data_IF_000635643573
#
_entry.id   IF_000635643573
#
_cell.length_a   1.000
_cell.length_b   1.000
_cell.length_c   1.000
_cell.angle_alpha   90.00
_cell.angle_beta   90.00
_cell.angle_gamma   90.00
#
_symmetry.space_group_name_H-M   'P 1'
#
loop_
_entity.id
_entity.type
_entity.pdbx_description
1 polymer ?
#
# COMPACT_ATOMS: atom_id res chain seq x y z
N UNK A 1 -0.54 -23.62 -70.81
CA UNK A 1 0.42 -23.66 -69.84
C UNK A 1 0.27 -22.97 -68.51
N UNK A 2 0.98 -24.06 -67.62
CA UNK A 2 0.13 -23.81 -66.45
C UNK A 2 0.64 -22.63 -65.19
N UNK A 3 0.09 -22.04 -64.41
CA UNK A 3 0.65 -22.16 -62.71
C UNK A 3 -0.78 -22.08 -61.97
N UNK A 4 -1.03 -23.13 -61.11
CA UNK A 4 -1.89 -22.66 -59.98
C UNK A 4 -0.75 -22.03 -59.15
N UNK A 5 -0.94 -21.46 -58.16
CA UNK A 5 -0.47 -20.80 -56.68
C UNK A 5 -1.53 -20.25 -55.85
N UNK A 6 -1.65 -21.22 -54.89
CA UNK A 6 -2.22 -20.99 -53.78
C UNK A 6 -3.44 -19.91 -52.94
N UNK A 7 -3.91 -20.75 -52.09
CA UNK A 7 -4.87 -20.19 -51.00
C UNK A 7 -3.55 -19.88 -50.14
N UNK A 8 -4.34 -18.72 -49.50
CA UNK A 8 -3.92 -18.25 -48.36
C UNK A 8 -5.42 -18.13 -47.85
N UNK A 9 -5.90 -18.98 -46.60
CA UNK A 9 -6.43 -18.83 -45.49
C UNK A 9 -6.15 -18.13 -44.41
N UNK A 10 -6.61 -16.51 -44.55
CA UNK A 10 -6.47 -15.54 -43.03
C UNK A 10 -7.20 -15.91 -42.19
N UNK A 11 -7.06 -16.96 -41.29
CA UNK A 11 -7.61 -17.16 -40.40
C UNK A 11 -7.01 -16.09 -38.71
N UNK A 12 -7.58 -15.08 -38.95
CA UNK A 12 -7.04 -14.04 -38.13
C UNK A 12 -7.16 -14.63 -36.83
N UNK A 13 -6.92 -14.97 -35.90
CA UNK A 13 -6.69 -15.32 -34.34
C UNK A 13 -7.32 -14.11 -33.78
N UNK A 14 -8.72 -13.81 -33.42
CA UNK A 14 -8.97 -13.23 -32.31
C UNK A 14 -8.93 -13.86 -31.07
N UNK A 15 -7.81 -13.35 -30.55
CA UNK A 15 -7.47 -13.16 -28.86
C UNK A 15 -8.40 -12.76 -28.40
N UNK A 16 -9.17 -13.83 -27.66
CA UNK A 16 -10.43 -13.06 -26.92
C UNK A 16 -9.62 -12.58 -25.70
N UNK A 17 -9.79 -10.81 -25.80
CA UNK A 17 -9.11 -10.08 -24.77
C UNK A 17 -10.16 -10.30 -23.27
N UNK A 18 -9.90 -11.29 -22.40
CA UNK A 18 -10.79 -11.35 -21.34
C UNK A 18 -10.78 -10.04 -20.56
N UNK A 19 -11.92 -9.51 -20.30
CA UNK A 19 -11.82 -8.49 -19.62
C UNK A 19 -12.23 -9.56 -18.07
N UNK A 20 -11.79 -9.33 -17.12
CA UNK A 20 -11.46 -9.81 -16.13
C UNK A 20 -13.56 -8.42 -15.44
N UNK A 21 -14.24 -9.19 -15.18
CA UNK A 21 -15.15 -8.58 -14.60
C UNK A 21 -15.24 -7.69 -13.12
N UNK A 22 -15.37 -6.60 -13.07
CA UNK A 22 -14.69 -5.96 -11.89
C UNK A 22 -15.91 -5.97 -10.94
N UNK A 23 -15.45 -6.11 -9.59
CA UNK A 23 -16.33 -6.36 -8.66
C UNK A 23 -17.47 -4.77 -8.39
N UNK A 24 -18.72 -5.40 -8.06
CA UNK A 24 -19.76 -4.30 -7.53
C UNK A 24 -19.03 -3.11 -6.60
N UNK A 25 -19.24 -2.09 -7.32
CA UNK A 25 -18.82 -0.85 -6.07
C UNK A 25 -19.09 -1.13 -4.77
N UNK A 26 -20.05 -1.75 -4.30
CA UNK A 26 -20.79 -2.06 -2.84
C UNK A 26 -19.86 -3.27 -2.15
N UNK A 27 -18.67 -3.95 -3.28
CA UNK A 27 -18.09 -5.04 -2.56
C UNK A 27 -16.18 -4.42 -2.29
N UNK A 28 -15.83 -3.17 -2.83
CA UNK A 28 -15.00 -2.14 -2.42
C UNK A 28 -15.13 -1.59 -1.57
N UNK A 29 -13.87 -1.21 -0.67
CA UNK A 29 -13.70 -0.23 0.42
C UNK A 29 -13.11 1.27 -0.50
N UNK A 30 -13.86 1.94 -0.85
CA UNK A 30 -13.30 2.74 -2.17
C UNK A 30 -13.20 4.44 -0.94
N UNK A 31 -13.29 4.43 0.09
CA UNK A 31 -13.50 5.75 0.78
C UNK A 31 -13.30 5.62 2.05
N UNK A 32 -13.34 6.29 2.73
CA UNK A 32 -13.61 6.78 4.47
C UNK A 32 -14.93 6.06 4.88
N UNK A 33 -14.50 5.45 5.76
CA UNK A 33 -16.22 4.37 6.18
C UNK A 33 -16.60 3.53 5.22
N UNK A 34 -15.86 3.47 3.82
CA UNK A 34 -16.56 2.35 2.92
C UNK A 34 -17.55 2.60 2.31
N UNK A 35 -18.32 1.89 1.34
CA UNK A 35 -19.03 1.60 0.05
C UNK A 35 -20.53 2.89 0.99
N UNK A 36 -20.70 2.20 1.96
CA UNK A 36 -22.33 3.06 2.52
C UNK A 36 -21.48 4.33 3.35
N UNK A 37 -20.67 4.57 3.89
CA UNK A 37 -20.28 6.08 4.49
C UNK A 37 -19.98 5.89 6.20
N UNK A 38 -20.35 4.66 6.46
CA UNK A 38 -20.96 3.97 8.30
C UNK A 38 -19.82 3.28 8.68
N UNK A 39 -19.09 3.03 8.06
CA UNK A 39 -17.93 2.16 8.37
C UNK A 39 -18.42 0.68 9.07
N UNK A 40 -19.50 0.27 8.16
CA UNK A 40 -19.98 -1.18 8.50
C UNK A 40 -19.97 -1.77 7.13
N UNK A 41 -19.52 -3.20 6.96
CA UNK A 41 -19.43 -4.12 5.98
C UNK A 41 -20.83 -5.08 5.72
N UNK A 42 -21.75 -4.99 5.45
CA UNK A 42 -22.71 -5.50 5.48
C UNK A 42 -22.85 -6.83 4.81
N UNK A 43 -21.85 -7.35 4.36
CA UNK A 43 -21.50 -8.87 3.78
C UNK A 43 -20.37 -9.55 4.68
N UNK A 44 -19.86 -8.29 5.56
CA UNK A 44 -18.46 -8.98 6.05
C UNK A 44 -18.75 -10.57 7.20
N UNK A 45 -17.52 -11.17 6.70
CA UNK A 45 -17.31 -12.40 7.76
C UNK A 45 -15.65 -12.35 8.33
N UNK A 46 -15.78 -11.35 8.88
CA UNK A 46 -14.34 -11.29 9.73
C UNK A 46 -14.29 -12.71 10.82
N UNK A 47 -12.46 -13.09 10.54
CA UNK A 47 -12.66 -13.90 11.85
C UNK A 47 -13.09 -13.20 13.42
N UNK A 48 -13.64 -13.85 14.31
CA UNK A 48 -13.72 -13.61 15.51
C UNK A 48 -12.51 -13.64 16.84
N UNK A 49 -11.25 -14.28 16.05
CA UNK A 49 -10.27 -14.42 17.15
C UNK A 49 -9.05 -14.17 16.41
N UNK A 50 -7.95 -13.27 16.79
CA UNK A 50 -6.69 -12.76 16.33
C UNK A 50 -5.76 -12.65 17.03
N UNK A 51 -4.68 -12.75 16.72
CA UNK A 51 -3.08 -12.55 17.32
C UNK A 51 -1.94 -12.39 16.02
N UNK A 52 -0.93 -12.20 16.79
CA UNK A 52 0.16 -11.91 15.46
C UNK A 52 0.61 -12.92 14.78
N UNK A 53 -0.31 -14.05 14.82
CA UNK A 53 0.06 -15.79 14.36
C UNK A 53 -1.25 -16.05 13.81
N UNK A 54 -2.73 -16.03 14.30
CA UNK A 54 -3.73 -16.32 14.34
C UNK A 54 -4.33 -15.26 13.21
N UNK A 55 -5.32 -15.98 12.29
CA UNK A 55 -6.06 -15.26 11.13
C UNK A 55 -5.04 -14.11 10.43
N UNK A 56 -3.96 -13.72 10.26
CA UNK A 56 -3.33 -13.30 9.69
C UNK A 56 -2.83 -13.73 8.11
N UNK A 57 -3.24 -13.04 6.75
CA UNK A 57 -3.27 -13.45 5.52
C UNK A 57 -1.67 -13.50 4.67
N UNK A 58 -1.07 -12.55 5.92
CA UNK A 58 0.19 -11.71 4.96
C UNK A 58 0.42 -10.09 6.01
N UNK A 59 1.36 -10.03 5.80
CA UNK A 59 2.06 -8.77 6.76
C UNK A 59 2.95 -8.18 5.32
N UNK A 60 3.50 -7.05 4.96
CA UNK A 60 3.90 -6.38 4.41
C UNK A 60 4.45 -4.99 4.97
N UNK A 61 5.78 -4.79 5.23
CA UNK A 61 6.35 -3.46 5.55
C UNK A 61 5.94 -2.30 4.37
N UNK A 62 5.61 -1.38 4.96
CA UNK A 62 5.40 0.20 4.14
C UNK A 62 6.73 0.99 4.66
N UNK A 63 6.70 1.49 3.79
CA UNK A 63 8.02 2.43 3.92
C UNK A 63 7.14 4.13 4.55
N UNK A 64 8.38 4.58 5.58
CA UNK A 64 7.70 5.73 5.40
C UNK A 64 6.88 5.59 6.84
N UNK A 65 6.11 6.64 6.94
CA UNK A 65 4.91 7.21 7.82
C UNK A 65 3.61 7.23 7.40
N UNK A 66 2.66 6.18 8.31
CA UNK A 66 1.72 6.94 6.94
C UNK A 66 0.26 6.94 8.70
N UNK A 67 -0.93 7.18 8.43
CA UNK A 67 -2.57 7.44 9.39
C UNK A 67 -3.18 7.03 8.22
N UNK A 68 -3.07 7.06 7.12
CA UNK A 68 -4.26 6.94 6.10
C UNK A 68 -5.19 5.67 6.52
N UNK A 69 -6.25 6.29 6.15
CA UNK A 69 -7.22 4.76 5.68
C UNK A 69 -7.11 3.98 4.64
N UNK A 70 -6.91 2.50 4.73
CA UNK A 70 -6.44 1.95 3.46
C UNK A 70 -7.74 1.87 2.72
N UNK A 71 -7.64 2.10 1.42
CA UNK A 71 -8.44 1.77 -0.06
C UNK A 71 -8.31 0.71 -0.03
N UNK A 72 -9.56 -0.43 -0.71
CA UNK A 72 -9.83 -1.75 -0.89
C UNK A 72 -10.17 -1.55 -2.55
N UNK A 73 -10.05 -2.25 -3.46
CA UNK A 73 -10.38 -1.99 -4.84
C UNK A 73 -9.95 -2.86 -5.47
N UNK A 74 -11.02 -3.89 -5.44
CA UNK A 74 -11.02 -5.16 -6.60
C UNK A 74 -9.69 -6.26 -5.73
N UNK A 75 -8.96 -6.38 -6.17
CA UNK A 75 -7.64 -6.86 -5.21
C UNK A 75 -6.44 -6.19 -5.32
N UNK A 76 -6.69 -4.99 -4.99
CA UNK A 76 -5.72 -4.21 -4.74
C UNK A 76 -5.98 -3.48 -3.16
N UNK A 77 -5.02 -3.18 -2.38
CA UNK A 77 -5.04 -2.51 -1.04
C UNK A 77 -4.08 -0.81 -1.58
N UNK A 78 -4.58 -0.11 -1.60
CA UNK A 78 -4.63 1.28 -1.65
C UNK A 78 -3.98 1.84 0.14
N UNK A 79 -2.83 2.61 0.27
CA UNK A 79 -2.36 3.23 1.64
C UNK A 79 -1.36 4.36 1.02
N UNK A 80 -1.78 5.41 1.54
CA UNK A 80 -0.51 6.22 1.13
C UNK A 80 0.16 6.70 2.20
N UNK A 81 1.88 6.92 2.28
CA UNK A 81 2.10 7.18 3.03
C UNK A 81 3.58 7.97 2.88
N UNK A 82 3.96 8.83 4.04
CA UNK A 82 5.17 9.87 3.72
C UNK A 82 6.60 8.91 4.07
N UNK A 83 7.69 9.09 3.17
CA UNK A 83 8.85 8.28 3.12
C UNK A 83 9.66 9.81 3.12
N UNK A 84 10.35 9.46 4.29
CA UNK A 84 11.29 10.60 4.45
C UNK A 84 12.39 10.67 3.58
N UNK A 85 13.19 11.86 2.85
CA UNK A 85 14.64 11.79 2.20
C UNK A 85 15.41 12.45 2.70
N UNK A 86 16.32 12.27 3.13
CA UNK A 86 17.51 12.96 3.98
C UNK A 86 18.43 13.67 2.81
N UNK A 87 18.55 15.02 2.86
CA UNK A 87 18.82 15.98 2.07
C UNK A 87 20.23 15.48 1.26
N UNK A 88 21.01 14.34 2.16
CA UNK A 88 22.75 14.13 1.30
C UNK A 88 22.46 13.43 -0.11
N UNK A 89 21.30 12.48 -0.10
CA UNK A 89 20.62 11.65 -0.87
C UNK A 89 19.81 11.85 -1.90
N UNK A 90 19.77 13.17 -2.35
CA UNK A 90 18.60 13.58 -3.23
C UNK A 90 19.03 13.41 -4.78
N UNK A 91 19.79 12.26 -4.97
CA UNK A 91 20.18 11.45 -6.23
C UNK A 91 18.93 10.38 -6.30
N UNK A 92 17.71 10.67 -6.75
CA UNK A 92 16.85 9.76 -7.46
C UNK A 92 16.52 8.79 -6.83
N UNK A 93 15.75 7.81 -5.96
CA UNK A 93 15.43 6.72 -5.64
C UNK A 93 14.91 6.32 -6.53
N UNK A 94 15.14 6.07 -8.34
CA UNK A 94 14.38 5.22 -9.09
C UNK A 94 14.41 3.59 -8.57
N UNK A 95 13.39 3.65 -7.71
CA UNK A 95 12.60 2.33 -6.50
C UNK A 95 12.11 0.66 -7.95
N UNK A 96 12.44 0.39 -9.07
CA UNK A 96 13.02 -0.91 -9.09
C UNK A 96 13.18 -1.73 -7.96
N UNK A 97 12.67 -2.94 -7.96
CA UNK A 97 11.99 -3.51 -6.59
C UNK A 97 12.91 -4.35 -5.95
N UNK A 98 13.79 -3.07 -4.52
CA UNK A 98 14.73 -3.50 -3.99
C UNK A 98 14.49 -3.51 -2.72
N UNK A 99 13.31 -4.92 -2.63
CA UNK A 99 12.63 -5.68 -1.42
C UNK A 99 12.69 -7.25 -1.55
N UNK A 100 13.02 -8.09 -2.61
CA UNK A 100 13.28 -9.12 -2.52
C UNK A 100 14.83 -9.82 -1.88
N UNK A 101 14.64 -9.47 -0.57
CA UNK A 101 15.84 -10.58 0.16
C UNK A 101 16.19 -10.07 1.74
N UNK A 102 15.10 -8.90 2.24
CA UNK A 102 15.63 -8.48 3.59
C UNK A 102 15.18 -9.34 4.69
N UNK A 103 15.85 -9.76 5.88
CA UNK A 103 15.23 -10.63 6.18
C UNK A 103 14.07 -10.08 7.52
N UNK A 104 12.94 -11.47 7.64
CA UNK A 104 12.42 -10.86 8.40
C UNK A 104 12.39 -11.41 9.62
N UNK A 105 12.47 -10.61 10.79
CA UNK A 105 11.83 -10.52 12.19
C UNK A 105 12.71 -9.61 12.78
N UNK A 106 12.11 -8.76 13.96
CA UNK A 106 13.26 -8.12 14.70
C UNK A 106 13.16 -9.09 16.23
N UNK A 107 14.74 -8.93 16.60
CA UNK A 107 15.01 -10.15 17.79
C UNK A 107 14.26 -9.75 18.91
N UNK A 108 13.44 -10.99 19.65
CA UNK A 108 12.74 -10.44 20.84
C UNK A 108 13.51 -9.94 22.13
N UNK A 109 12.44 -8.85 22.77
CA UNK A 109 13.59 -8.42 23.56
C UNK A 109 14.29 -7.27 23.64
N UNK A 110 14.05 -6.03 23.93
CA UNK A 110 14.54 -4.86 24.48
C UNK A 110 13.43 -3.62 24.60
N UNK A 111 12.69 -3.71 26.16
CA UNK A 111 12.05 -2.55 26.76
C UNK A 111 13.06 -1.53 26.95
N UNK A 112 13.12 -0.21 26.00
CA UNK A 112 13.56 1.20 26.61
C UNK A 112 13.01 1.46 28.16
N UNK A 113 13.24 1.32 28.99
CA UNK A 113 13.61 1.86 30.76
C UNK A 113 13.08 3.56 30.71
N UNK A 114 12.34 2.79 32.21
CA UNK A 114 10.93 3.69 32.48
C UNK A 114 11.09 5.05 32.18
N UNK A 115 9.92 5.89 32.17
CA UNK A 115 9.85 7.15 32.24
C UNK A 115 9.00 7.51 33.37
N UNK A 116 10.35 8.59 34.42
CA UNK A 116 9.86 9.12 35.12
C UNK A 116 8.32 10.48 35.67
N UNK A 117 7.20 10.30 36.60
CA UNK A 117 6.35 11.07 36.70
C UNK A 117 6.80 12.42 36.58
N UNK A 118 6.53 13.23 35.20
CA UNK A 118 6.42 14.60 35.33
C UNK A 118 5.45 15.28 35.78
N UNK A 119 4.73 15.68 36.62
CA UNK A 119 3.83 16.78 37.24
C UNK A 119 3.48 17.76 36.42
N UNK A 120 1.63 17.63 36.34
CA UNK A 120 1.46 18.59 35.11
C UNK A 120 1.62 20.12 34.97
N UNK A 121 1.29 20.44 33.63
CA UNK A 121 1.24 22.22 33.38
C UNK A 121 0.83 22.17 31.63
N UNK A 122 -0.41 22.53 32.06
CA UNK A 122 -1.25 22.67 30.31
C UNK A 122 -0.38 22.71 29.24
N UNK A 123 -1.71 21.42 28.57
CA UNK A 123 -0.99 21.15 27.17
C UNK A 123 -1.42 22.40 26.40
N UNK A 124 -0.17 22.90 25.21
CA UNK A 124 0.00 23.27 24.44
C UNK A 124 -0.22 22.62 23.13
N UNK A 125 -0.79 22.50 22.12
CA UNK A 125 0.14 21.48 21.48
C UNK A 125 1.41 21.57 20.51
N UNK A 126 2.47 20.66 20.60
CA UNK A 126 3.38 21.30 20.60
C UNK A 126 4.29 22.32 19.64
N UNK A 127 5.07 22.96 20.14
CA UNK A 127 6.06 23.80 19.54
C UNK A 127 7.33 23.03 19.41
N UNK A 128 7.09 22.11 18.12
CA UNK A 128 8.58 20.85 18.06
C UNK A 128 8.71 22.03 17.05
N UNK A 129 9.93 22.13 16.43
CA UNK A 129 11.20 22.41 15.51
C UNK A 129 10.18 21.97 14.57
N UNK A 130 9.96 22.45 13.39
CA UNK A 130 9.42 22.56 11.76
C UNK A 130 10.50 21.44 11.12
N UNK A 131 9.86 20.45 10.38
CA UNK A 131 10.15 19.75 9.48
C UNK A 131 11.28 20.20 8.69
N UNK A 132 12.50 20.13 8.49
CA UNK A 132 13.11 20.51 7.49
C UNK A 132 13.70 20.05 6.15
N UNK A 133 13.38 18.39 6.82
CA UNK A 133 13.97 17.38 5.66
C UNK A 133 12.59 16.61 4.38
N UNK A 134 12.83 17.12 3.07
CA UNK A 134 11.69 16.62 2.29
C UNK A 134 11.05 15.27 2.55
N UNK A 135 9.55 14.94 2.65
CA UNK A 135 9.06 13.61 2.55
C UNK A 135 8.64 13.81 0.84
N UNK A 136 8.73 12.00 0.59
CA UNK A 136 7.96 12.06 -0.71
C UNK A 136 6.42 11.47 -0.30
N UNK A 137 5.22 11.82 -0.60
CA UNK A 137 3.98 11.32 -0.15
C UNK A 137 4.15 10.42 -1.57
N UNK A 138 4.08 9.07 -0.97
CA UNK A 138 4.12 7.62 -1.78
C UNK A 138 2.57 7.12 -1.63
N UNK A 139 1.89 6.61 -3.03
CA UNK A 139 1.07 5.59 -2.99
C UNK A 139 1.62 4.07 -3.37
N UNK A 140 1.03 3.43 -2.47
CA UNK A 140 1.48 1.85 -2.33
C UNK A 140 0.11 0.91 -3.11
N UNK A 141 0.36 0.27 -4.06
CA UNK A 141 -0.63 -0.58 -3.84
C UNK A 141 -0.29 -1.98 -3.75
N UNK A 142 -0.58 -2.64 -3.13
CA UNK A 142 -0.41 -4.51 -2.32
C UNK A 142 -1.52 -5.04 -2.99
N UNK A 143 -0.89 -6.70 -3.20
CA UNK A 143 -1.72 -7.39 -4.00
C UNK A 143 -2.27 -7.85 -2.99
N UNK A 144 -4.29 -7.46 -2.85
CA UNK A 144 -5.18 -8.20 -1.63
C UNK A 144 -4.45 -9.55 -1.49
N UNK A 145 -4.15 -10.37 -2.33
CA UNK A 145 -4.18 -12.09 -2.13
C UNK A 145 -3.31 -12.51 -1.52
N UNK A 146 -1.58 -11.64 -2.09
CA UNK A 146 -0.18 -12.55 -2.29
C UNK A 146 0.55 -11.46 -0.88
N UNK A 147 -0.31 -10.12 -0.58
CA UNK A 147 0.46 -9.11 0.12
C UNK A 147 1.46 -8.47 -0.10
N UNK A 148 1.99 -9.04 -1.40
CA UNK A 148 2.97 -8.40 -2.69
C UNK A 148 2.82 -6.70 -2.81
N UNK A 149 3.71 -6.07 -2.72
CA UNK A 149 3.90 -4.72 -3.08
C UNK A 149 3.64 -5.04 -4.98
N UNK A 150 2.57 -4.22 -5.58
CA UNK A 150 2.05 -4.28 -6.98
C UNK A 150 2.88 -3.53 -7.57
N UNK A 151 2.40 -2.62 -7.27
CA UNK A 151 3.53 -1.21 -7.29
C UNK A 151 3.49 0.13 -6.63
N UNK A 152 4.21 1.44 -6.74
CA UNK A 152 4.85 2.59 -5.76
C UNK A 152 4.78 3.07 -6.67
N UNK A 153 4.02 4.68 -6.49
CA UNK A 153 4.20 5.60 -7.26
C UNK A 153 4.29 6.94 -6.06
N UNK A 154 5.48 7.89 -6.16
CA UNK A 154 5.73 8.72 -5.54
C UNK A 154 4.44 10.02 -6.27
N UNK A 155 3.67 10.57 -5.30
CA UNK A 155 2.68 11.41 -5.70
C UNK A 155 3.12 13.17 -5.91
N UNK A 156 3.56 13.05 -5.18
CA UNK A 156 4.19 14.52 -4.15
C UNK A 156 5.87 14.54 -3.48
N UNK A 157 6.54 15.86 -3.65
CA UNK A 157 7.60 15.59 -2.77
C UNK A 157 7.36 17.11 -2.06
N UNK A 158 7.10 17.07 -0.36
CA UNK A 158 7.21 18.36 0.28
C UNK A 158 8.16 18.28 1.44
N UNK A 159 8.47 19.44 2.02
CA UNK A 159 8.65 19.58 3.63
C UNK A 159 7.52 19.94 4.23
N UNK A 160 7.27 18.80 4.91
CA UNK A 160 5.63 19.18 5.98
C UNK A 160 5.67 20.43 6.56
N UNK A 161 4.81 21.36 6.61
CA UNK A 161 4.62 22.65 7.26
C UNK A 161 4.82 22.20 9.21
#
# INVERSE_FOLDING_TARGET
MNTQKLIALLVGGLAAVNFADAAPAEQNWGQWRGPLGNGVSPSGNPPTEWSETKNVKWKVKIPGKGSSTPIVWDNLVFVQTAVLVPAKNAARLDIAPQFAGLPQQPPAGQQPAEGGRRRGGGGGFGRGEAPKDPHQFTMVAVDRTTGKVAWQKVLREEIPH
#
